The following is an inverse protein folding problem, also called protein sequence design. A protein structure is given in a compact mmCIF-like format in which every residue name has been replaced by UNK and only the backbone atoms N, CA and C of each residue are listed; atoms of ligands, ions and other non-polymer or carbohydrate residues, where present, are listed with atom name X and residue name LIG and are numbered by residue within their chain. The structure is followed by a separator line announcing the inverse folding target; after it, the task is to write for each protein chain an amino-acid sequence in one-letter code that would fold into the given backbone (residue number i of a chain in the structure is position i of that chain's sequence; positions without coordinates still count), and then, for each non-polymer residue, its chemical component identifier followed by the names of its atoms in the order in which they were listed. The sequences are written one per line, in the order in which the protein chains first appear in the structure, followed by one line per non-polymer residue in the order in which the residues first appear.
data_IF_208921493194
#
_entry.id   IF_208921493194
#
_cell.length_a   1.000
_cell.length_b   1.000
_cell.length_c   1.000
_cell.angle_alpha   90.00
_cell.angle_beta   90.00
_cell.angle_gamma   90.00
#
_symmetry.space_group_name_H-M   'P 1'
#
loop_
_entity.id
_entity.type
_entity.pdbx_description
1 polymer ?
#
# COMPACT_ATOMS: atom_id res chain seq x y z
N UNK A 1 -20.77 -2.40 14.22
CA UNK A 1 -19.55 -2.20 13.26
C UNK A 1 -18.69 -3.80 13.24
N UNK A 2 -18.71 -3.80 11.26
CA UNK A 2 -18.77 -5.27 11.20
C UNK A 2 -17.02 -5.11 11.47
N UNK A 3 -16.67 -6.53 12.22
CA UNK A 3 -15.35 -7.07 12.08
C UNK A 3 -14.06 -7.13 10.97
N UNK A 4 -13.67 -6.51 10.32
CA UNK A 4 -12.42 -6.74 9.57
C UNK A 4 -11.42 -7.75 9.55
N UNK A 5 -11.59 -8.71 9.52
CA UNK A 5 -10.55 -10.05 9.54
C UNK A 5 -9.40 -10.09 8.14
N UNK A 6 -8.43 -10.36 8.22
CA UNK A 6 -7.81 -10.18 7.55
C UNK A 6 -6.86 -11.49 7.73
N UNK A 7 -6.44 -12.41 6.26
CA UNK A 7 -6.12 -13.45 6.06
C UNK A 7 -4.74 -13.61 5.32
N UNK A 8 -3.57 -13.95 6.51
CA UNK A 8 -2.29 -14.30 6.34
C UNK A 8 -1.92 -15.65 5.18
N UNK A 9 -2.31 -16.37 4.28
CA UNK A 9 -1.77 -17.50 3.71
C UNK A 9 -0.46 -17.42 2.85
N UNK A 10 0.36 -18.43 2.99
CA UNK A 10 1.79 -18.52 2.42
C UNK A 10 1.43 -18.34 0.80
N UNK A 11 2.22 -17.48 -0.20
CA UNK A 11 2.51 -17.84 -1.52
C UNK A 11 1.29 -17.26 -1.86
N UNK A 12 0.20 -16.25 -1.45
CA UNK A 12 -0.93 -15.67 -1.75
C UNK A 12 -0.65 -14.60 -2.70
N UNK A 13 -1.74 -14.15 -3.71
CA UNK A 13 -1.68 -13.13 -4.03
C UNK A 13 -2.67 -12.11 -3.69
N UNK A 14 -2.40 -11.05 -3.24
CA UNK A 14 -3.32 -10.02 -2.52
C UNK A 14 -3.35 -9.08 -3.02
N UNK A 15 -4.56 -7.88 -3.33
CA UNK A 15 -5.32 -6.90 -3.81
C UNK A 15 -5.12 -5.76 -2.30
N UNK A 16 -4.46 -4.78 -2.97
CA UNK A 16 -4.44 -3.80 -1.79
C UNK A 16 -5.34 -2.67 -1.86
N UNK A 17 -5.83 -1.91 -1.60
CA UNK A 17 -6.13 -0.55 -0.89
C UNK A 17 -5.92 0.47 -0.19
N UNK A 18 -4.72 1.37 -0.62
CA UNK A 18 -4.67 2.74 0.58
C UNK A 18 -5.05 3.83 0.03
N UNK A 19 -5.76 4.49 1.05
CA UNK A 19 -6.77 5.50 0.47
C UNK A 19 -6.05 7.06 1.49
N UNK A 20 -5.76 7.80 0.35
CA UNK A 20 -5.19 9.16 1.48
C UNK A 20 -6.52 9.93 2.36
N UNK A 21 -5.93 10.19 3.74
CA UNK A 21 -6.80 11.08 4.61
C UNK A 21 -8.02 12.36 3.71
N UNK A 22 -9.23 11.80 4.40
CA UNK A 22 -9.89 13.07 3.53
C UNK A 22 -9.82 12.78 1.99
N UNK A 23 -9.65 12.30 1.38
CA UNK A 23 -8.85 12.10 0.07
C UNK A 23 -8.45 13.19 -0.89
N UNK A 24 -7.22 13.71 0.08
CA UNK A 24 -6.09 14.64 -0.34
C UNK A 24 -5.52 13.74 -1.47
N UNK A 25 -5.63 14.67 -2.86
CA UNK A 25 -4.71 14.44 -4.04
C UNK A 25 -3.57 14.31 -3.75
N UNK A 26 -2.80 13.74 -2.77
CA UNK A 26 -1.45 13.57 -2.68
C UNK A 26 -0.88 13.53 -3.84
N UNK A 27 -0.89 12.42 -4.66
CA UNK A 27 -0.62 11.94 -5.63
C UNK A 27 -0.81 12.49 -7.26
N UNK A 28 -1.72 13.51 -6.92
CA UNK A 28 -1.31 14.76 -8.26
C UNK A 28 0.12 15.58 -8.27
N UNK A 29 0.52 15.42 -7.43
CA UNK A 29 2.15 16.03 -7.58
C UNK A 29 3.24 15.02 -7.65
N UNK A 30 3.78 14.92 -9.28
CA UNK A 30 4.93 14.47 -9.80
C UNK A 30 5.82 13.90 -8.44
N UNK A 31 6.50 15.07 -7.61
CA UNK A 31 6.89 14.70 -6.34
C UNK A 31 6.67 13.57 -5.65
N UNK A 32 5.23 13.63 -5.09
CA UNK A 32 4.72 12.65 -4.51
C UNK A 32 5.37 10.94 -4.83
N UNK A 33 4.71 11.23 -6.40
CA UNK A 33 4.86 9.89 -7.01
C UNK A 33 6.61 9.19 -6.54
N UNK A 34 7.64 10.21 -7.38
CA UNK A 34 8.66 9.92 -6.83
C UNK A 34 8.84 9.45 -5.42
N UNK A 35 8.88 10.13 -4.24
CA UNK A 35 8.73 9.95 -3.10
C UNK A 35 7.75 8.51 -2.23
N UNK A 36 6.81 8.08 -3.27
CA UNK A 36 6.08 6.70 -3.73
C UNK A 36 7.11 5.45 -4.08
N UNK A 37 7.93 5.83 -4.70
CA UNK A 37 8.45 4.43 -5.04
C UNK A 37 10.00 4.62 -4.44
N UNK A 38 10.51 5.55 -4.05
CA UNK A 38 11.78 6.17 -3.24
C UNK A 38 11.57 4.63 -1.89
N UNK A 39 10.17 5.40 -0.87
CA UNK A 39 9.57 4.41 -0.13
C UNK A 39 9.71 3.44 -0.14
N UNK A 40 8.96 3.11 -1.01
CA UNK A 40 8.89 1.46 -1.72
C UNK A 40 10.28 0.49 -2.10
N UNK A 41 10.69 1.41 -2.51
CA UNK A 41 12.51 0.67 -2.69
C UNK A 41 13.03 0.19 -1.47
N UNK A 42 13.14 1.21 -0.46
CA UNK A 42 13.92 0.96 0.66
C UNK A 42 12.92 -0.05 1.59
N UNK A 43 11.77 0.20 1.53
CA UNK A 43 10.38 -0.95 2.29
C UNK A 43 10.73 -2.25 1.73
N UNK A 44 10.93 -2.74 0.91
CA UNK A 44 10.72 -4.03 0.06
C UNK A 44 12.38 -4.48 0.78
N UNK A 45 13.33 -3.65 0.87
CA UNK A 45 14.40 -4.14 1.94
C UNK A 45 13.81 -5.56 3.02
N UNK A 46 13.21 -4.65 3.61
CA UNK A 46 13.02 -5.26 5.20
C UNK A 46 11.61 -6.48 4.86
N UNK A 47 10.72 -5.98 3.91
CA UNK A 47 9.43 -6.74 3.96
C UNK A 47 9.54 -7.21 2.29
N UNK A 48 10.29 -8.44 2.09
CA UNK A 48 10.19 -8.69 0.53
C UNK A 48 8.50 -9.22 -0.33
N UNK A 49 8.46 -8.45 -1.43
CA UNK A 49 7.46 -9.03 -1.92
C UNK A 49 7.58 -9.18 -3.85
N UNK A 50 6.71 -9.48 -4.28
CA UNK A 50 6.53 -9.66 -5.95
C UNK A 50 5.28 -8.26 -5.93
N UNK A 51 5.77 -7.03 -6.57
CA UNK A 51 4.71 -6.28 -7.13
C UNK A 51 4.03 -6.79 -8.84
N UNK A 52 2.93 -7.24 -8.88
CA UNK A 52 2.61 -8.29 -9.77
C UNK A 52 1.48 -7.04 -10.85
N UNK A 53 0.98 -6.18 -10.09
CA UNK A 53 0.15 -4.70 -10.87
C UNK A 53 0.48 -4.13 -10.10
N UNK A 54 -0.30 -2.56 -10.36
CA UNK A 54 0.17 -1.46 -9.61
C UNK A 54 -1.15 -0.24 -10.06
N UNK A 55 -1.55 0.47 -9.63
CA UNK A 55 -2.48 1.96 -9.98
C UNK A 55 -2.62 2.78 -8.99
N UNK A 56 -1.85 3.89 -9.18
CA UNK A 56 -1.67 5.22 -8.47
C UNK A 56 -2.53 5.97 -9.06
N UNK A 57 -3.35 6.75 -7.95
CA UNK A 57 -4.34 7.06 -8.78
C UNK A 57 -4.06 8.52 -7.31
N UNK A 58 -5.23 9.71 -8.09
CA UNK A 58 -4.54 11.01 -7.06
C UNK A 58 -4.69 10.64 -5.41
N UNK A 59 -5.71 10.17 -4.86
CA UNK A 59 -6.13 10.10 -3.62
C UNK A 59 -5.85 8.71 -3.49
N UNK A 60 -5.48 7.74 -3.90
CA UNK A 60 -4.95 6.52 -3.52
C UNK A 60 -4.36 5.38 -4.61
N UNK A 61 -3.93 4.52 -4.16
CA UNK A 61 -3.58 3.13 -5.17
C UNK A 61 -3.71 1.89 -4.83
N UNK A 62 -3.70 1.00 -5.51
CA UNK A 62 -3.77 -0.40 -5.20
C UNK A 62 -2.93 -0.85 -5.75
N UNK A 63 -2.07 -2.23 -5.38
CA UNK A 63 -1.41 -3.02 -5.43
C UNK A 63 -1.84 -4.54 -5.72
N UNK A 64 -1.29 -4.89 -6.41
CA UNK A 64 -1.68 -6.83 -6.51
C UNK A 64 -0.12 -7.07 -6.28
N UNK A 65 0.07 -7.71 -4.94
CA UNK A 65 1.45 -8.38 -4.74
C UNK A 65 1.34 -9.77 -4.60
N UNK A 66 2.36 -10.55 -4.34
CA UNK A 66 2.65 -11.97 -3.42
C UNK A 66 3.79 -12.19 -2.77
N UNK A 67 3.61 -12.43 -1.83
CA UNK A 67 3.83 -12.75 -0.67
C UNK A 67 4.94 -13.96 -0.46
N UNK A 68 6.23 -13.90 0.17
CA UNK A 68 7.30 -14.95 0.25
C UNK A 68 6.04 -16.11 1.12
N UNK A 69 6.97 -17.26 1.49
CA UNK A 69 6.21 -18.45 1.93
C UNK A 69 6.19 -18.32 3.14
N UNK A 70 7.56 -17.57 3.80
CA UNK A 70 8.05 -17.47 5.18
C UNK A 70 7.98 -15.84 5.65
N UNK A 71 6.85 -14.77 4.65
CA UNK A 71 6.61 -13.51 5.31
C UNK A 71 5.47 -13.02 4.78
N UNK A 72 4.13 -14.04 5.61
CA UNK A 72 2.53 -13.86 4.61
C UNK A 72 2.12 -12.22 5.44
N UNK A 73 2.91 -11.84 6.21
CA UNK A 73 1.91 -10.75 7.04
C UNK A 73 2.74 -9.34 5.99
N UNK A 74 1.62 -9.03 5.15
CA UNK A 74 1.54 -8.09 4.63
C UNK A 74 0.90 -6.44 5.18
N UNK A 75 0.12 -7.02 6.50
CA UNK A 75 0.20 -5.42 7.44
C UNK A 75 1.22 -5.21 7.60
N UNK A 76 2.12 -5.24 8.39
CA UNK A 76 3.48 -4.91 8.70
C UNK A 76 3.99 -4.02 7.25
N UNK A 77 3.70 -5.05 6.08
CA UNK A 77 4.33 -3.61 4.89
C UNK A 77 3.96 -3.09 4.93
N UNK A 78 2.45 -2.88 4.86
CA UNK A 78 1.81 -1.68 4.72
C UNK A 78 1.88 -0.68 4.99
N UNK A 79 1.78 -0.74 6.83
CA UNK A 79 2.28 0.21 7.79
C UNK A 79 3.49 0.73 7.84
N UNK A 80 4.63 -0.32 7.73
CA UNK A 80 5.59 0.42 6.98
C UNK A 80 6.07 1.13 6.07
N UNK A 81 5.08 0.91 5.12
CA UNK A 81 5.08 2.09 3.81
C UNK A 81 4.44 3.19 4.51
N UNK A 82 3.46 2.90 4.76
CA UNK A 82 2.38 4.48 5.11
C UNK A 82 3.53 5.17 5.91
N UNK A 83 3.79 4.78 6.99
CA UNK A 83 4.91 5.49 7.67
C UNK A 83 5.91 6.18 7.32
N UNK A 84 6.64 5.58 6.92
CA UNK A 84 7.75 5.69 6.18
C UNK A 84 7.66 6.85 4.78
N UNK A 85 6.41 6.52 4.45
CA UNK A 85 5.76 7.90 2.89
C UNK A 85 5.73 9.25 4.24
N UNK A 86 5.20 8.77 5.21
CA UNK A 86 4.55 10.29 5.55
C UNK A 86 6.18 10.81 6.28
N UNK A 87 7.18 10.25 6.48
CA UNK A 87 8.27 10.68 7.39
C UNK A 87 9.02 11.22 6.09
N UNK A 88 9.01 10.86 5.09
CA UNK A 88 9.52 11.11 3.87
C UNK A 88 9.12 12.58 3.76
N UNK A 89 8.00 12.17 3.84
CA UNK A 89 6.87 13.31 2.87
C UNK A 89 7.20 14.55 3.86
N UNK A 90 7.35 14.73 5.32
CA UNK A 90 7.62 15.45 6.28
C UNK A 90 9.19 16.32 5.94
N UNK A 91 10.01 15.26 5.63
CA UNK A 91 11.26 15.58 5.73
C UNK A 91 11.98 16.00 4.25
N UNK A 92 11.03 15.78 3.42
CA UNK A 92 11.45 16.66 2.10
C UNK A 92 10.76 18.07 2.19
N UNK A 93 9.66 18.25 3.05
CA UNK A 93 9.17 19.52 3.25
C UNK A 93 9.45 20.46 4.46
N UNK A 94 10.61 19.76 4.81
CA UNK A 94 10.90 20.81 6.35
C UNK A 94 9.51 20.93 6.84
N UNK A 95 8.88 19.63 7.21
CA UNK A 95 7.27 19.82 8.18
C UNK A 95 8.03 19.38 9.62
N UNK A 96 7.88 19.80 10.36
CA UNK A 96 8.19 19.56 12.16
C UNK A 96 6.46 18.92 12.51
N UNK A 97 5.56 19.38 12.30
CA UNK A 97 4.11 19.56 13.15
C UNK A 97 3.76 17.88 12.33
N UNK A 98 3.05 16.94 13.08
CA UNK A 98 2.97 15.92 12.97
C UNK A 98 1.55 16.53 11.55
N UNK A 99 1.91 14.92 10.36
CA UNK A 99 1.10 15.01 9.72
C UNK A 99 0.23 13.89 8.89
N UNK A 100 -1.18 14.07 9.22
CA UNK A 100 -1.78 12.97 8.32
C UNK A 100 -1.48 12.79 7.16
N UNK A 101 -1.22 11.76 6.50
CA UNK A 101 -1.75 11.62 4.78
C UNK A 101 -2.12 10.24 4.82
N UNK A 102 -2.35 9.54 5.71
CA UNK A 102 -3.30 7.82 5.15
C UNK A 102 -4.87 7.88 6.12
N UNK A 103 -5.40 7.55 5.70
CA UNK A 103 -6.72 6.86 6.58
C UNK A 103 -6.24 5.66 7.21
N UNK A 104 -7.04 5.10 8.38
CA UNK A 104 -6.09 4.78 9.58
C UNK A 104 -6.10 3.25 9.00
N UNK A 105 -6.96 3.05 8.33
CA UNK A 105 -7.52 1.54 7.43
C UNK A 105 -6.85 1.54 6.60
N UNK A 106 -6.41 0.06 5.76
CA UNK A 106 -6.30 -0.23 4.31
C UNK A 106 -7.41 -1.41 4.31
N UNK A 107 -7.51 -0.96 3.15
CA UNK A 107 -8.16 -2.43 2.53
C UNK A 107 -7.78 -3.37 1.91
N UNK A 108 -7.68 -4.64 2.18
CA UNK A 108 -7.16 -6.46 1.23
C UNK A 108 -7.97 -7.24 0.41
N UNK A 109 -7.94 -7.93 -0.18
CA UNK A 109 -8.32 -9.04 -0.40
C UNK A 109 -7.46 -10.21 -0.79
N UNK A 110 -7.05 -11.29 -0.47
CA UNK A 110 -7.02 -12.22 -0.97
C UNK A 110 -7.40 -12.91 -2.26
N UNK A 111 -6.68 -13.17 -3.06
CA UNK A 111 -7.29 -13.60 -4.64
C UNK A 111 -7.03 -14.98 -4.23
N UNK A 112 -8.90 -16.00 -4.97
CA UNK A 112 -9.22 -16.89 -4.26
C UNK A 112 -9.01 -18.24 -5.85
N UNK A 113 -8.83 -17.38 -6.99
CA UNK A 113 -8.56 -18.15 -8.02
C UNK A 113 -8.91 -16.96 -9.58
N UNK A 114 -8.51 -17.53 -10.72
CA UNK A 114 -8.48 -17.09 -11.87
C UNK A 114 -10.02 -15.72 -12.34
N UNK A 115 -10.77 -16.25 -11.69
CA UNK A 115 -11.78 -15.50 -12.39
C UNK A 115 -11.67 -14.38 -11.35
N UNK A 116 -11.55 -14.38 -9.97
CA UNK A 116 -11.20 -13.04 -8.52
C UNK A 116 -9.81 -12.47 -9.12
N UNK A 117 -8.77 -12.83 -9.68
CA UNK A 117 -7.78 -12.06 -10.26
C UNK A 117 -8.00 -11.27 -11.37
N UNK A 118 -8.97 -11.58 -12.32
CA UNK A 118 -9.42 -10.72 -13.37
C UNK A 118 -9.98 -9.87 -12.92
N UNK A 119 -11.45 -10.18 -11.93
CA UNK A 119 -12.20 -9.07 -11.41
C UNK A 119 -11.12 -7.67 -10.87
N UNK A 120 -9.83 -8.00 -10.17
CA UNK A 120 -9.15 -7.20 -9.51
C UNK A 120 -8.50 -6.50 -10.67
N UNK A 121 -7.84 -6.99 -11.86
CA UNK A 121 -7.31 -6.17 -12.81
C UNK A 121 -7.65 -5.62 -13.35
N UNK A 122 -8.76 -6.02 -13.85
CA UNK A 122 -10.46 -4.98 -14.34
C UNK A 122 -10.38 -3.88 -13.77
N UNK A 123 -9.96 -3.44 -12.55
CA UNK A 123 -10.48 -2.53 -11.85
C UNK A 123 -9.99 -1.04 -12.61
#
# INVERSE_FOLDING_TARGET
MPIYTRYYIPDSMVFITCVTHRRIPVFENPQNIDLFWNTLAVVRKYYPFNMLAYVILPDHFHWLIQLPPDQPNFSHLIHSFKRNFTLNYKKDRQISEPVKIWQNRFWDHVIRDEEDLHQHLDY
#
